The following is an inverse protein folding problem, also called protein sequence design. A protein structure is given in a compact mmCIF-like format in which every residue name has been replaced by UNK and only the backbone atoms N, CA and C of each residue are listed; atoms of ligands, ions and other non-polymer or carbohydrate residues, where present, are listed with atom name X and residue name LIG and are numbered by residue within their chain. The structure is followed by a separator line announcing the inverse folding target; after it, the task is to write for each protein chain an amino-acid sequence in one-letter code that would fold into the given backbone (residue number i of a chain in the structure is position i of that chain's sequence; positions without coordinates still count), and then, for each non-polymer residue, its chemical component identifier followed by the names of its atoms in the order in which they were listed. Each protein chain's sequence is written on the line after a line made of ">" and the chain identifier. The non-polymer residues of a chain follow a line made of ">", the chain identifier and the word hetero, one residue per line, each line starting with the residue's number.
data_IF_270255901482
#
_entry.id   IF_270255901482
#
_cell.length_a   1.000
_cell.length_b   1.000
_cell.length_c   1.000
_cell.angle_alpha   90.00
_cell.angle_beta   90.00
_cell.angle_gamma   90.00
#
_symmetry.space_group_name_H-M   'P 1'
#
loop_
_entity.id
_entity.type
_entity.pdbx_description
1 polymer ?
#
# COMPACT_ATOMS: atom_id res chain seq x y z
N UNK A 1 -20.12 -1.36 -2.02
CA UNK A 1 -19.45 0.12 -2.05
C UNK A 1 -18.03 -0.28 -2.14
N UNK A 2 -17.54 0.30 -2.99
CA UNK A 2 -16.06 0.26 -2.86
C UNK A 2 -15.50 1.73 -2.73
N UNK A 3 -14.82 2.17 -2.02
CA UNK A 3 -13.76 3.54 -1.25
C UNK A 3 -13.15 4.09 -2.21
N UNK A 4 -12.97 5.41 -2.36
CA UNK A 4 -11.89 5.59 -3.58
C UNK A 4 -11.15 6.58 -3.07
N UNK A 5 -9.93 6.70 -2.67
CA UNK A 5 -8.95 7.90 -1.91
C UNK A 5 -8.39 8.25 -3.13
N UNK A 6 -8.12 9.46 -3.45
CA UNK A 6 -7.30 10.12 -4.35
C UNK A 6 -6.18 11.10 -3.73
N UNK A 7 -4.67 10.96 -3.57
CA UNK A 7 -4.22 11.74 -3.41
C UNK A 7 -3.22 12.69 -4.25
N UNK A 8 -3.20 14.16 -3.74
CA UNK A 8 -2.43 14.74 -4.49
C UNK A 8 -1.70 15.33 -4.25
N UNK A 9 -0.54 16.08 -4.82
CA UNK A 9 0.82 16.82 -3.94
C UNK A 9 0.25 17.88 -4.67
N UNK A 10 1.33 18.88 -3.32
CA UNK A 10 0.86 20.28 -3.13
C UNK A 10 1.28 21.51 -4.44
N UNK A 11 1.28 20.54 -5.85
CA UNK A 11 0.96 21.06 -7.10
C UNK A 11 -0.14 21.18 -7.74
N UNK A 12 -1.50 19.88 -6.82
CA UNK A 12 -2.56 19.64 -7.21
C UNK A 12 -2.76 18.83 -8.37
N UNK A 13 -1.12 18.05 -8.24
CA UNK A 13 -0.82 16.97 -9.72
C UNK A 13 -1.58 15.62 -8.62
N UNK A 14 -2.30 14.73 -9.68
CA UNK A 14 -2.73 13.72 -8.94
C UNK A 14 -1.35 12.56 -8.68
N UNK A 15 -1.05 12.44 -7.44
CA UNK A 15 0.04 11.20 -7.13
C UNK A 15 -0.49 9.69 -7.22
N UNK A 16 -1.70 9.59 -6.50
CA UNK A 16 -1.69 8.06 -6.79
C UNK A 16 -3.35 8.10 -6.16
N UNK A 17 -4.19 6.97 -6.52
CA UNK A 17 -5.68 6.68 -6.09
C UNK A 17 -5.71 5.20 -5.44
N UNK A 18 -6.13 4.99 -4.25
CA UNK A 18 -6.19 3.61 -3.68
C UNK A 18 -7.91 3.60 -3.83
N UNK A 19 -7.89 2.60 -4.01
CA UNK A 19 -9.49 1.47 -4.49
C UNK A 19 -9.61 0.77 -3.27
N UNK A 20 -10.18 1.01 -2.30
CA UNK A 20 -10.54 0.12 -1.23
C UNK A 20 -11.96 -0.80 -1.80
N UNK A 21 -11.57 -2.45 -2.10
CA UNK A 21 -11.75 -2.79 -2.84
C UNK A 21 -13.17 -3.80 -2.13
N UNK A 22 -13.72 -3.64 -1.76
CA UNK A 22 -14.93 -4.03 -0.96
C UNK A 22 -15.59 -4.80 -2.20
N UNK A 23 -16.19 -6.28 -1.13
CA UNK A 23 -17.26 -7.38 -1.53
C UNK A 23 -16.74 -8.48 -1.96
N UNK A 24 -15.35 -8.63 -1.80
CA UNK A 24 -14.96 -10.74 -2.29
C UNK A 24 -14.71 -11.18 -0.65
N UNK A 25 -14.44 -12.66 -0.40
CA UNK A 25 -14.48 -13.49 0.25
C UNK A 25 -12.98 -13.48 1.10
N UNK A 26 -11.91 -12.53 -0.12
CA UNK A 26 -10.86 -12.47 0.18
C UNK A 26 -10.85 -10.60 0.80
N UNK A 27 -9.84 -9.89 1.70
CA UNK A 27 -9.31 -8.39 1.75
C UNK A 27 -8.65 -8.07 0.55
N UNK A 28 -8.95 -7.18 -0.47
CA UNK A 28 -8.76 -6.76 -1.34
C UNK A 28 -8.36 -4.99 -1.72
N UNK A 29 -7.32 -4.88 -2.04
CA UNK A 29 -6.91 -3.29 -2.05
C UNK A 29 -6.67 -3.05 -3.63
N UNK A 30 -7.12 -1.80 -4.46
CA UNK A 30 -5.75 -1.40 -5.32
C UNK A 30 -5.43 -0.29 -5.75
N UNK A 31 -4.06 -0.31 -5.41
CA UNK A 31 -3.11 1.17 -6.13
C UNK A 31 -3.32 1.40 -7.54
N UNK A 32 -3.73 2.68 -7.80
CA UNK A 32 -2.97 3.65 -8.94
C UNK A 32 -2.48 4.45 -9.06
N UNK A 33 -1.07 4.38 -9.67
CA UNK A 33 -0.35 5.52 -9.64
C UNK A 33 -0.31 6.14 -11.39
N UNK A 34 -0.24 7.84 -11.11
CA UNK A 34 -0.24 8.69 -12.80
C UNK A 34 -1.15 7.66 -13.64
N UNK A 35 -2.25 7.01 -13.28
CA UNK A 35 -2.60 6.31 -14.38
C UNK A 35 -1.84 5.04 -15.29
N UNK A 36 -1.01 5.42 -14.92
CA UNK A 36 0.12 4.08 -15.94
C UNK A 36 0.52 2.91 -15.02
N UNK A 37 0.15 3.27 -13.82
CA UNK A 37 0.65 1.71 -12.49
C UNK A 37 -0.17 1.32 -12.06
N UNK A 38 -0.95 0.05 -11.95
CA UNK A 38 -2.28 -0.82 -11.49
C UNK A 38 -1.43 -1.81 -10.75
N UNK A 39 -1.24 -1.43 -9.29
CA UNK A 39 -0.90 -2.71 -8.63
C UNK A 39 -2.14 -3.13 -7.65
N UNK A 40 -2.31 -4.10 -7.34
CA UNK A 40 -3.51 -5.40 -6.58
C UNK A 40 -3.08 -5.73 -5.60
N UNK A 41 -3.41 -5.55 -4.68
CA UNK A 41 -2.68 -6.58 -3.14
C UNK A 41 -3.87 -7.35 -2.68
N UNK A 42 -4.01 -8.62 -2.79
CA UNK A 42 -4.58 -9.54 -2.42
C UNK A 42 -4.00 -10.42 -0.78
N UNK A 43 -4.80 -10.70 0.45
CA UNK A 43 -4.45 -11.17 0.96
C UNK A 43 -5.42 -12.67 1.00
N UNK A 44 -4.32 -13.40 1.37
CA UNK A 44 -5.51 -15.06 1.33
C UNK A 44 -3.91 -16.21 2.01
N UNK A 45 -4.39 -17.06 2.56
CA UNK A 45 -3.72 -18.06 3.04
C UNK A 45 -2.24 -17.52 3.91
N UNK A 46 -2.74 -16.61 4.60
CA UNK A 46 -1.59 -16.13 5.77
C UNK A 46 -0.68 -15.40 4.60
N UNK A 47 -0.81 -14.91 3.66
CA UNK A 47 0.30 -14.30 2.19
C UNK A 47 -0.53 -13.22 1.78
N UNK A 48 0.60 -12.06 1.16
CA UNK A 48 0.26 -11.04 0.72
C UNK A 48 0.92 -11.41 -0.65
N UNK A 49 -0.33 -11.21 -1.30
CA UNK A 49 0.30 -11.23 -2.85
C UNK A 49 0.28 -9.60 -3.26
N UNK A 50 1.12 -9.06 -3.97
CA UNK A 50 1.09 -7.82 -4.92
C UNK A 50 1.35 -8.14 -6.06
N UNK A 51 -0.04 -7.71 -6.62
CA UNK A 51 0.03 -8.46 -8.54
C UNK A 51 0.00 -6.70 -9.34
N UNK A 52 1.24 -6.93 -10.01
CA UNK A 52 1.41 -5.48 -11.02
C UNK A 52 0.32 -5.85 -12.34
N UNK A 53 -0.32 -5.32 -12.31
CA UNK A 53 -1.25 -5.34 -13.50
C UNK A 53 -0.51 -4.79 -14.96
N UNK A 54 0.05 -4.07 -14.93
CA UNK A 54 0.84 -2.93 -16.22
C UNK A 54 2.49 -3.07 -16.17
N UNK A 55 2.97 -2.56 -17.25
CA UNK A 55 4.49 -2.73 -17.11
C UNK A 55 4.99 -2.07 -16.06
N UNK A 56 5.52 -2.20 -14.98
CA UNK A 56 6.72 -1.09 -14.18
C UNK A 56 7.13 -2.58 -12.97
N UNK A 57 8.39 -1.65 -13.12
CA UNK A 57 9.19 -2.15 -11.45
C UNK A 57 8.23 -2.71 -10.84
N UNK A 58 9.04 -4.11 -10.65
CA UNK A 58 8.53 -4.61 -9.57
C UNK A 58 9.18 -4.38 -7.90
N UNK A 59 8.10 -4.13 -7.17
CA UNK A 59 8.29 -3.58 -6.23
C UNK A 59 8.70 -4.82 -4.93
N UNK A 60 9.60 -4.82 -3.85
CA UNK A 60 9.67 -6.06 -3.50
C UNK A 60 9.59 -5.38 -2.07
N UNK A 61 8.51 -5.67 -1.32
CA UNK A 61 8.04 -6.09 0.57
C UNK A 61 9.05 -7.09 1.00
N UNK A 62 9.93 -6.32 2.23
CA UNK A 62 10.77 -7.25 3.04
C UNK A 62 10.49 -6.59 4.90
N UNK A 63 10.00 -7.75 5.40
CA UNK A 63 9.08 -7.52 6.63
C UNK A 63 7.97 -8.04 6.67
N UNK A 64 7.56 -7.56 8.11
CA UNK A 64 6.41 -8.30 8.47
C UNK A 64 5.03 -6.80 8.57
N UNK A 65 4.65 -7.17 6.83
CA UNK A 65 3.42 -6.14 6.84
C UNK A 65 1.95 -6.09 7.31
N UNK A 66 1.94 -7.25 8.21
CA UNK A 66 1.00 -7.27 9.15
C UNK A 66 1.17 -6.99 10.53
N UNK A 67 2.50 -6.71 11.42
CA UNK A 67 2.51 -6.00 12.38
C UNK A 67 2.95 -4.48 11.81
N UNK A 68 3.48 -4.05 11.07
CA UNK A 68 3.74 -2.86 10.39
C UNK A 68 4.97 -2.56 10.53
N UNK A 69 5.66 -3.39 10.26
CA UNK A 69 7.33 -3.25 10.06
C UNK A 69 7.89 -4.00 9.11
N UNK A 70 7.93 -3.01 8.00
CA UNK A 70 8.41 -2.85 6.49
C UNK A 70 9.19 -2.46 5.88
N UNK A 71 9.94 -2.84 5.16
CA UNK A 71 10.53 -2.10 4.10
C UNK A 71 9.92 -2.40 2.31
N UNK A 72 9.83 -1.14 1.57
CA UNK A 72 9.72 -1.30 0.15
C UNK A 72 10.81 -1.12 -0.18
N UNK A 73 11.20 -1.65 -1.06
CA UNK A 73 12.00 -1.70 -2.70
C UNK A 73 11.97 -1.69 -3.55
N UNK A 74 12.36 -0.79 -4.99
CA UNK A 74 12.72 -0.87 -6.26
C UNK A 74 12.89 -2.38 -7.03
N UNK A 75 12.75 -2.28 -7.91
CA UNK A 75 13.51 -3.35 -8.69
C UNK A 75 14.80 -3.28 -8.59
N UNK A 76 15.37 -2.16 -8.16
CA UNK A 76 16.68 -1.95 -8.34
C UNK A 76 17.25 -2.15 -7.08
N UNK A 77 16.69 -2.59 -6.24
CA UNK A 77 17.01 -3.04 -4.40
C UNK A 77 17.35 -1.59 -4.09
N UNK A 78 16.85 -0.19 -4.73
CA UNK A 78 17.02 1.15 -3.88
C UNK A 78 15.48 0.50 -2.75
N UNK A 79 15.67 1.00 -1.12
CA UNK A 79 14.91 1.72 -0.81
C UNK A 79 13.82 2.37 -0.79
N UNK A 80 12.86 2.28 -1.17
CA UNK A 80 11.75 3.55 -1.35
C UNK A 80 11.19 4.26 0.07
N UNK A 81 10.73 2.69 1.00
CA UNK A 81 10.15 3.82 1.88
C UNK A 81 10.57 2.15 3.51
N UNK A 82 10.17 3.01 4.28
CA UNK A 82 10.31 1.96 5.90
C UNK A 82 9.16 2.49 6.60
N UNK A 83 8.17 1.90 7.03
CA UNK A 83 7.06 1.44 7.83
C UNK A 83 6.91 0.68 9.10
N UNK A 84 6.83 1.78 9.66
CA UNK A 84 6.09 1.35 11.25
C UNK A 84 5.16 1.27 11.47
N UNK A 85 4.45 0.77 12.75
CA UNK A 85 3.11 0.85 13.30
C UNK A 85 3.29 0.99 14.50
N UNK A 86 2.85 2.64 14.87
CA UNK A 86 2.87 3.48 16.30
C UNK A 86 1.43 2.90 17.11
N UNK A 87 1.74 2.28 18.19
CA UNK A 87 0.08 2.34 18.87
C UNK A 87 0.10 3.28 19.71
N UNK A 88 -1.16 3.83 18.45
CA UNK A 88 -1.74 5.18 18.71
C UNK A 88 -3.27 3.97 19.85
N UNK A 89 -3.67 4.89 20.68
CA UNK A 89 -4.93 4.71 21.57
C UNK A 89 -5.83 3.68 21.35
N UNK A 90 -6.86 3.61 20.14
CA UNK A 90 -7.44 2.68 19.20
C UNK A 90 -7.33 2.56 17.69
N UNK A 91 -6.29 3.01 17.52
CA UNK A 91 -6.29 3.03 16.16
C UNK A 91 -4.41 2.75 15.64
N UNK A 92 -4.30 2.09 14.92
CA UNK A 92 -2.80 1.98 14.33
C UNK A 92 -2.17 2.61 13.57
N UNK A 93 -1.62 3.72 14.02
CA UNK A 93 -1.04 4.85 13.11
C UNK A 93 -0.02 4.13 12.04
N UNK A 94 0.17 4.18 11.12
CA UNK A 94 1.23 4.32 10.02
C UNK A 94 2.20 5.39 9.96
N UNK A 95 3.49 5.15 10.16
CA UNK A 95 4.60 5.89 10.68
C UNK A 95 5.07 5.60 8.71
N UNK A 96 5.19 6.10 8.08
CA UNK A 96 5.65 6.39 6.69
C UNK A 96 7.18 6.72 6.52
N UNK A 97 8.00 6.45 6.43
CA UNK A 97 9.37 7.35 6.25
C UNK A 97 9.75 6.96 4.87
N UNK A 98 9.96 8.50 4.70
CA UNK A 98 9.96 7.94 2.74
C UNK A 98 11.45 8.50 2.64
N UNK A 99 12.24 7.51 1.60
CA UNK A 99 13.78 7.39 1.60
C UNK A 99 14.43 8.05 0.29
N UNK A 100 13.56 7.36 -0.60
CA UNK A 100 13.38 7.71 -2.11
C UNK A 100 12.44 9.08 -2.71
N UNK A 101 12.84 10.16 -2.73
CA UNK A 101 11.85 10.90 -3.75
C UNK A 101 11.35 10.76 -4.61
N UNK A 102 12.07 10.59 -6.19
CA UNK A 102 11.81 10.30 -6.83
C UNK A 102 11.02 9.38 -7.47
N UNK A 103 10.55 8.08 -6.34
CA UNK A 103 9.20 7.47 -7.09
C UNK A 103 7.92 7.88 -5.65
N UNK A 104 8.21 8.69 -5.37
CA UNK A 104 7.76 9.34 -4.05
C UNK A 104 5.78 8.90 -4.36
N UNK A 105 5.17 8.40 -5.23
CA UNK A 105 3.92 8.08 -5.48
C UNK A 105 3.89 6.34 -5.22
N UNK A 106 5.18 5.92 -5.48
CA UNK A 106 5.15 4.11 -4.87
C UNK A 106 5.01 4.14 -3.37
N UNK A 107 6.15 5.27 -2.96
CA UNK A 107 6.89 5.18 -1.67
C UNK A 107 5.56 5.31 -0.28
N UNK A 108 4.80 6.02 -1.01
CA UNK A 108 3.69 6.44 0.00
C UNK A 108 2.45 5.54 -0.20
N UNK A 109 2.34 5.15 -1.88
CA UNK A 109 0.97 4.69 -2.16
C UNK A 109 1.01 3.39 -1.56
N UNK A 110 2.46 2.50 -2.16
CA UNK A 110 1.82 1.07 -1.22
C UNK A 110 1.84 1.08 -0.24
N UNK A 111 2.32 1.57 1.29
CA UNK A 111 1.84 1.69 2.24
C UNK A 111 0.59 2.25 2.43
N UNK A 112 0.25 2.84 1.64
CA UNK A 112 -1.53 3.35 2.01
C UNK A 112 -2.18 2.39 1.83
N UNK A 113 -2.00 1.71 0.47
CA UNK A 113 -2.92 0.58 -0.21
C UNK A 113 -2.40 -0.84 0.85
N UNK A 114 -1.14 -0.92 1.85
CA UNK A 114 -1.18 -2.23 2.57
C UNK A 114 -1.96 -1.67 4.14
N UNK A 115 -1.70 -0.73 4.49
CA UNK A 115 -2.57 0.11 5.89
C UNK A 115 -4.23 -0.37 5.46
N UNK A 116 -4.42 -0.04 4.48
CA UNK A 116 -6.23 -0.58 4.06
C UNK A 116 -6.44 -1.42 4.18
N UNK A 117 -5.40 -2.49 3.14
CA UNK A 117 -5.65 -4.39 3.41
C UNK A 117 -6.08 -4.67 4.95
N UNK A 118 -4.95 -4.37 5.79
CA UNK A 118 -4.83 -4.44 7.05
C UNK A 118 -6.08 -4.17 7.61
N UNK A 119 -6.62 -3.28 7.34
CA UNK A 119 -7.76 -2.49 7.83
C UNK A 119 -8.83 -3.60 7.59
N UNK A 120 -9.40 -4.27 6.47
CA UNK A 120 -9.95 -5.36 5.82
C UNK A 120 -10.07 -6.70 6.64
N UNK A 121 -8.04 -7.21 6.94
CA UNK A 121 -8.49 -8.20 7.56
C UNK A 121 -8.57 -8.03 8.61
N UNK A 122 -8.31 -7.08 9.81
CA UNK A 122 -8.90 -7.07 10.83
C UNK A 122 -9.90 -6.86 11.04
N UNK A 123 -10.82 -6.17 9.98
CA UNK A 123 -12.62 -6.27 10.10
C UNK A 123 -13.19 -8.09 9.84
N UNK A 124 -12.34 -8.78 9.41
CA UNK A 124 -12.86 -10.26 8.97
C UNK A 124 -12.27 -11.29 10.16
N UNK A 125 -11.47 -10.62 11.05
CA UNK A 125 -10.45 -11.82 11.73
C UNK A 125 -11.23 -11.36 13.38
N UNK A 126 -12.09 -10.33 13.28
CA UNK A 126 -13.54 -10.09 14.27
C UNK A 126 -14.69 -10.50 14.57
#
# INVERSE_FOLDING_TARGET
>A
MSLKYTVYDDANEKLFTVVDGGFSNMPRVALIIEHKEVAVFDYGLNRLEMKCVTNIPNYTIKGNFLFGDYDIFSQREVKLSSVNVLQCDKQSCFNIQVLDKAELAAAIGIPTAIALLRARIEEHLE
#
